data_IF_376505038135
#
_entry.id   IF_376505038135
#
_cell.length_a   1.000
_cell.length_b   1.000
_cell.length_c   1.000
_cell.angle_alpha   90.00
_cell.angle_beta   90.00
_cell.angle_gamma   90.00
#
_symmetry.space_group_name_H-M   'P 1'
#
loop_
_entity.id
_entity.type
_entity.pdbx_description
1 polymer ?
#
# COMPACT_ATOMS: atom_id res chain seq x y z
N UNK A 1 23.66 5.51 -22.66
CA UNK A 1 22.70 6.39 -20.99
C UNK A 1 21.44 6.88 -22.23
N UNK A 2 20.12 6.89 -21.13
CA UNK A 2 19.37 8.02 -21.75
C UNK A 2 18.83 9.09 -20.52
N UNK A 3 18.79 10.29 -21.25
CA UNK A 3 18.83 10.82 -19.91
C UNK A 3 17.81 12.25 -20.08
N UNK A 4 16.99 12.65 -19.77
CA UNK A 4 16.66 14.20 -20.14
C UNK A 4 16.73 14.88 -18.75
N UNK A 5 17.30 15.95 -19.18
CA UNK A 5 17.06 17.56 -17.96
C UNK A 5 16.10 18.38 -18.88
N UNK A 6 14.94 18.45 -18.24
CA UNK A 6 14.03 19.84 -18.85
C UNK A 6 14.32 20.65 -18.21
N UNK A 7 15.14 21.34 -17.12
CA UNK A 7 15.74 22.80 -16.94
C UNK A 7 16.67 23.13 -18.08
N UNK A 8 17.63 22.14 -18.28
CA UNK A 8 18.79 22.62 -19.23
C UNK A 8 18.50 22.42 -20.85
N UNK A 9 17.38 21.98 -20.85
CA UNK A 9 16.87 21.31 -22.24
C UNK A 9 17.64 20.26 -23.05
N UNK A 10 18.38 19.00 -21.78
CA UNK A 10 19.04 18.35 -22.82
C UNK A 10 18.51 17.27 -22.67
N UNK A 11 18.99 16.63 -23.78
CA UNK A 11 18.14 15.34 -23.70
C UNK A 11 19.50 13.90 -24.66
N UNK A 12 20.31 13.36 -23.90
CA UNK A 12 21.22 12.37 -24.07
C UNK A 12 19.98 10.76 -23.81
N UNK A 13 20.16 10.69 -25.63
CA UNK A 13 19.85 9.33 -25.87
C UNK A 13 20.95 8.56 -26.52
N UNK A 14 22.22 8.53 -26.37
CA UNK A 14 23.27 7.97 -26.73
C UNK A 14 22.80 6.11 -26.47
N UNK A 15 22.15 5.67 -25.58
CA UNK A 15 21.99 4.36 -24.97
C UNK A 15 21.23 3.86 -26.17
N UNK A 16 20.85 4.36 -27.09
CA UNK A 16 19.54 3.91 -28.14
C UNK A 16 20.30 3.78 -29.21
N UNK A 17 19.22 3.05 -30.59
CA UNK A 17 20.15 2.71 -31.58
C UNK A 17 19.00 4.57 -32.61
N UNK A 18 19.97 4.63 -33.97
CA UNK A 18 19.41 5.51 -34.34
C UNK A 18 18.04 5.75 -34.85
N UNK A 19 17.02 4.82 -34.94
CA UNK A 19 16.01 4.88 -35.50
C UNK A 19 15.22 4.87 -34.30
N UNK A 20 16.05 4.40 -33.15
CA UNK A 20 15.26 4.69 -31.80
C UNK A 20 15.01 5.88 -30.90
N UNK A 21 16.25 7.03 -31.42
CA UNK A 21 16.50 8.28 -31.07
C UNK A 21 15.52 8.81 -31.66
N UNK A 22 15.40 8.75 -32.65
CA UNK A 22 14.83 9.36 -33.55
C UNK A 22 13.14 9.44 -33.08
N UNK A 23 12.50 8.32 -33.27
CA UNK A 23 11.27 7.92 -32.42
C UNK A 23 10.72 8.72 -31.31
N UNK A 24 12.36 8.70 -30.65
CA UNK A 24 11.63 9.44 -29.31
C UNK A 24 11.69 10.81 -29.33
N UNK A 25 12.82 11.47 -30.15
CA UNK A 25 12.65 13.18 -30.97
C UNK A 25 11.52 13.10 -31.28
N UNK A 26 10.77 12.81 -32.36
CA UNK A 26 9.60 12.78 -32.63
C UNK A 26 8.29 12.96 -31.82
N UNK A 27 8.34 12.02 -30.95
CA UNK A 27 7.48 11.53 -29.97
C UNK A 27 7.24 12.56 -28.72
N UNK A 28 8.54 13.00 -28.12
CA UNK A 28 8.76 13.50 -26.99
C UNK A 28 8.13 14.86 -26.85
N UNK A 29 7.10 14.72 -26.10
CA UNK A 29 6.23 15.88 -26.12
C UNK A 29 6.97 16.24 -24.35
N UNK A 30 7.18 18.03 -24.17
CA UNK A 30 7.20 18.40 -22.55
C UNK A 30 6.93 17.55 -21.98
N UNK A 31 5.79 17.33 -21.71
CA UNK A 31 5.10 17.05 -20.48
C UNK A 31 5.42 15.48 -20.25
N UNK A 32 6.14 14.54 -21.10
CA UNK A 32 5.61 13.23 -21.65
C UNK A 32 7.46 12.56 -20.53
N UNK A 33 7.03 12.19 -19.88
CA UNK A 33 8.01 11.43 -19.26
C UNK A 33 8.81 9.93 -20.13
N UNK A 34 10.13 10.37 -20.24
CA UNK A 34 11.08 8.95 -21.56
C UNK A 34 10.69 8.20 -20.93
N UNK A 35 10.50 7.66 -19.75
CA UNK A 35 10.22 6.13 -19.52
C UNK A 35 9.04 5.38 -20.05
N UNK A 36 7.87 6.22 -19.67
CA UNK A 36 6.77 6.26 -20.40
C UNK A 36 6.49 6.34 -21.83
N UNK A 37 7.43 6.78 -22.25
CA UNK A 37 7.32 7.09 -24.06
C UNK A 37 8.15 5.90 -24.28
N UNK A 38 9.10 5.80 -23.82
CA UNK A 38 10.06 4.30 -24.61
C UNK A 38 9.29 3.19 -24.19
N UNK A 39 8.90 3.04 -22.80
CA UNK A 39 8.35 1.96 -23.18
C UNK A 39 7.14 1.70 -23.79
N UNK A 40 5.95 2.79 -24.12
CA UNK A 40 5.28 2.61 -25.78
C UNK A 40 5.60 2.02 -26.55
N UNK A 41 7.23 2.64 -27.10
CA UNK A 41 8.16 2.50 -28.30
C UNK A 41 8.18 0.93 -27.93
N UNK A 42 8.12 0.42 -27.64
CA UNK A 42 8.92 -1.29 -26.99
C UNK A 42 10.23 -1.29 -26.73
N UNK A 43 10.98 -0.18 -26.22
CA UNK A 43 12.25 -0.20 -26.07
C UNK A 43 12.47 -1.23 -24.65
N UNK A 44 13.02 -2.47 -24.38
CA UNK A 44 13.23 -3.20 -23.46
C UNK A 44 13.59 -2.22 -21.94
N UNK A 45 14.84 -1.84 -22.24
CA UNK A 45 15.21 -1.24 -21.08
C UNK A 45 14.21 -0.51 -19.94
N UNK A 46 13.49 0.56 -21.26
CA UNK A 46 12.68 1.77 -21.06
C UNK A 46 11.03 0.74 -20.25
N UNK A 47 10.94 -0.16 -21.24
CA UNK A 47 9.69 -0.70 -20.34
C UNK A 47 9.98 -1.88 -18.93
N UNK A 48 11.35 -2.32 -19.31
CA UNK A 48 11.63 -2.89 -17.81
C UNK A 48 11.86 -1.75 -16.18
N UNK A 49 12.22 -0.66 -16.30
CA UNK A 49 11.77 0.38 -15.15
C UNK A 49 10.46 1.00 -15.55
N UNK A 50 9.68 1.31 -16.25
CA UNK A 50 8.38 1.50 -16.37
C UNK A 50 7.56 0.46 -15.34
N UNK A 51 7.75 -0.49 -15.49
CA UNK A 51 7.15 -1.97 -15.08
C UNK A 51 7.41 -2.42 -13.44
N UNK A 52 8.73 -2.00 -13.41
CA UNK A 52 8.98 -2.12 -11.41
C UNK A 52 8.27 -0.91 -11.14
N UNK A 53 8.20 0.28 -11.91
CA UNK A 53 7.41 1.25 -10.66
C UNK A 53 6.06 0.77 -10.56
N UNK A 54 4.90 -0.10 -11.81
CA UNK A 54 3.64 -0.71 -11.84
C UNK A 54 3.86 -1.42 -10.76
N UNK A 55 5.23 -2.14 -10.38
CA UNK A 55 5.14 -3.98 -9.70
C UNK A 55 5.67 -2.99 -8.01
N UNK A 56 5.39 -1.97 -8.16
CA UNK A 56 5.93 -1.08 -6.74
C UNK A 56 4.36 -0.73 -6.29
N UNK A 57 3.82 -0.98 -4.46
CA UNK A 57 3.41 -0.87 -3.62
C UNK A 57 3.00 0.67 -3.52
N UNK A 58 1.99 1.98 -3.72
CA UNK A 58 2.02 3.12 -3.30
C UNK A 58 0.85 2.95 -2.15
N UNK A 59 0.93 3.64 -0.89
CA UNK A 59 -0.05 3.86 -0.39
C UNK A 59 -0.33 5.62 0.30
N UNK A 60 -1.00 6.41 -0.17
CA UNK A 60 -1.11 7.97 -0.34
C UNK A 60 -2.50 7.99 1.11
N UNK A 61 -1.74 8.04 2.08
CA UNK A 61 -2.83 8.57 3.34
C UNK A 61 -3.27 10.00 2.79
N UNK A 62 -2.81 10.68 2.04
CA UNK A 62 -2.71 12.16 2.16
C UNK A 62 -3.67 12.61 1.27
N UNK A 63 -4.31 11.78 0.01
CA UNK A 63 -5.19 11.20 -0.43
C UNK A 63 -6.27 10.81 0.13
N UNK A 64 -7.71 11.95 -0.02
CA UNK A 64 -8.81 11.45 0.57
C UNK A 64 -9.76 10.19 0.69
N UNK A 65 -9.65 10.04 -0.99
CA UNK A 65 -10.26 8.79 -1.19
C UNK A 65 -9.67 7.27 -1.44
N UNK A 66 -8.20 7.58 -1.82
CA UNK A 66 -7.18 6.76 -1.33
C UNK A 66 -7.10 6.22 -0.18
N UNK A 67 -7.23 7.25 1.15
CA UNK A 67 -7.23 6.70 2.17
C UNK A 67 -8.60 6.16 2.37
N UNK A 68 -9.64 6.52 2.51
CA UNK A 68 -10.55 5.70 2.68
C UNK A 68 -11.08 4.74 1.74
N UNK A 69 -10.35 4.13 1.30
CA UNK A 69 -10.21 2.85 0.34
C UNK A 69 -9.43 1.93 1.28
N UNK A 70 -7.88 2.35 1.61
CA UNK A 70 -6.86 2.24 2.49
C UNK A 70 -7.60 1.62 4.28
N UNK A 71 -8.26 2.53 4.66
CA UNK A 71 -8.93 2.53 5.84
C UNK A 71 -9.91 1.32 6.05
N UNK A 72 -10.57 0.72 4.92
CA UNK A 72 -11.13 -0.44 4.80
C UNK A 72 -10.69 -1.71 4.61
N UNK A 73 -9.70 -1.62 4.21
CA UNK A 73 -8.97 -2.97 4.06
C UNK A 73 -8.32 -3.82 5.20
N UNK A 74 -9.15 -4.99 5.35
CA UNK A 74 -8.47 -5.84 6.22
C UNK A 74 -7.75 -6.51 5.59
N UNK A 75 -6.85 -7.08 6.70
CA UNK A 75 -6.05 -8.59 6.01
C UNK A 75 -6.38 -9.28 5.77
N UNK A 76 -5.90 -9.98 4.28
CA UNK A 76 -6.41 -11.53 4.05
C UNK A 76 -5.93 -12.69 5.05
N UNK A 77 -7.18 -13.23 5.58
CA UNK A 77 -7.23 -14.37 6.29
C UNK A 77 -7.61 -13.68 7.54
N UNK A 78 -7.70 -12.23 8.28
CA UNK A 78 -7.34 -12.55 9.23
C UNK A 78 -8.85 -12.30 10.33
N UNK A 79 -10.15 -12.19 9.18
CA UNK A 79 -11.50 -12.81 10.27
C UNK A 79 -11.40 -14.08 10.59
N UNK A 80 -10.48 -14.82 10.39
CA UNK A 80 -10.89 -16.46 10.15
C UNK A 80 -9.31 -17.35 10.65
N UNK A 81 -8.39 -16.78 10.37
CA UNK A 81 -7.21 -17.52 10.68
C UNK A 81 -6.44 -16.78 12.08
N UNK A 82 -6.77 -17.09 13.11
CA UNK A 82 -5.89 -17.16 14.53
C UNK A 82 -4.29 -16.59 13.80
N UNK A 83 -3.43 -17.34 13.17
CA UNK A 83 -2.06 -17.02 12.69
C UNK A 83 -1.50 -15.77 11.91
N UNK A 84 -3.00 -15.63 11.36
CA UNK A 84 -2.80 -14.07 10.60
C UNK A 84 -3.31 -13.19 11.52
N UNK A 85 -4.35 -12.90 12.68
CA UNK A 85 -4.15 -12.75 13.57
C UNK A 85 -2.98 -12.30 14.31
N UNK A 86 -2.31 -13.21 14.69
CA UNK A 86 -0.95 -13.20 15.58
C UNK A 86 0.10 -12.70 15.05
N UNK A 87 0.38 -12.64 13.62
CA UNK A 87 1.15 -11.94 12.85
C UNK A 87 0.91 -10.15 12.87
N UNK A 88 -0.51 -9.99 12.74
CA UNK A 88 -0.76 -8.56 13.30
C UNK A 88 -0.57 -8.14 14.34
N UNK A 89 -0.57 -8.91 15.86
CA UNK A 89 -0.19 -8.64 17.00
C UNK A 89 0.93 -8.16 16.57
N UNK A 90 2.12 -8.75 16.23
CA UNK A 90 3.41 -9.02 16.29
C UNK A 90 4.23 -7.85 15.58
N UNK A 91 3.75 -7.45 14.35
CA UNK A 91 3.87 -6.23 13.60
C UNK A 91 3.46 -4.89 14.41
N UNK A 92 2.35 -4.97 15.29
CA UNK A 92 2.00 -4.15 16.53
C UNK A 92 3.18 -3.84 17.13
N UNK A 93 3.62 -4.94 17.90
CA UNK A 93 4.20 -4.84 18.63
C UNK A 93 5.42 -3.80 18.57
N UNK A 94 5.48 -3.79 17.25
CA UNK A 94 7.19 -2.53 16.96
C UNK A 94 6.93 -1.06 17.43
N UNK A 95 5.61 -0.65 17.40
CA UNK A 95 4.71 0.98 17.70
C UNK A 95 4.43 1.06 18.28
N UNK A 96 3.22 -0.07 18.88
CA UNK A 96 2.19 -0.19 19.80
C UNK A 96 2.39 -1.34 20.63
N UNK A 97 2.94 -1.73 21.75
CA UNK A 97 3.24 -3.25 22.64
C UNK A 97 1.47 -2.97 23.39
N UNK A 98 0.64 -2.02 23.26
CA UNK A 98 -0.06 -2.27 24.22
C UNK A 98 -1.77 -3.25 23.30
N UNK A 99 -1.23 -3.38 22.21
CA UNK A 99 -2.37 -4.39 21.69
C UNK A 99 -1.88 -5.47 21.59
N UNK A 100 -2.67 -6.47 22.23
CA UNK A 100 -2.18 -7.70 22.49
C UNK A 100 -3.15 -8.70 21.60
N UNK A 101 -4.08 -8.56 21.45
CA UNK A 101 -4.92 -9.50 20.39
C UNK A 101 -6.06 -8.70 19.81
N UNK A 102 -6.76 -9.25 18.92
CA UNK A 102 -7.65 -9.27 18.75
C UNK A 102 -9.26 -9.63 18.78
N UNK A 103 -10.13 -9.76 18.88
CA UNK A 103 -11.69 -10.11 19.00
C UNK A 103 -12.27 -10.22 17.73
N UNK A 104 -12.57 -11.06 16.88
CA UNK A 104 -13.44 -10.71 15.61
C UNK A 104 -14.55 -11.70 15.84
N UNK A 105 -15.50 -11.34 15.47
CA UNK A 105 -17.28 -11.32 15.42
C UNK A 105 -17.82 -11.08 13.56
N UNK A 106 -19.13 -12.37 13.08
CA UNK A 106 -19.36 -12.06 12.36
C UNK A 106 -20.79 -11.95 12.74
N UNK A 107 -21.25 -10.63 12.44
CA UNK A 107 -22.68 -10.42 13.34
C UNK A 107 -23.71 -10.82 11.57
N UNK A 108 -24.59 -11.30 11.74
CA UNK A 108 -25.70 -11.49 10.90
C UNK A 108 -26.23 -10.39 10.59
N UNK A 109 -26.40 -9.74 9.46
CA UNK A 109 -27.88 -8.74 9.33
C UNK A 109 -28.77 -9.15 10.30
N UNK A 110 -29.75 -8.17 10.38
CA UNK A 110 -31.09 -8.14 11.24
C UNK A 110 -32.08 -8.18 10.13
N UNK A 111 -31.85 -7.56 9.03
CA UNK A 111 -32.78 -7.95 7.68
C UNK A 111 -32.52 -9.01 6.83
N UNK A 112 -34.07 -9.72 7.22
CA UNK A 112 -34.58 -9.94 6.20
C UNK A 112 -34.35 -10.19 4.88
N UNK A 113 -34.22 -9.31 4.16
CA UNK A 113 -33.59 -9.57 2.68
C UNK A 113 -32.36 -9.06 2.40
N UNK A 114 -31.53 -8.97 3.39
CA UNK A 114 -29.80 -8.81 3.55
C UNK A 114 -28.67 -10.21 3.74
N UNK A 115 -28.49 -10.97 3.20
CA UNK A 115 -27.31 -11.49 3.01
C UNK A 115 -26.02 -11.42 3.76
N UNK A 116 -25.69 -10.19 3.91
CA UNK A 116 -24.65 -9.39 4.32
C UNK A 116 -24.50 -9.78 5.37
N UNK A 117 -23.11 -9.96 6.20
CA UNK A 117 -22.29 -10.32 6.79
C UNK A 117 -21.82 -9.09 7.34
N UNK A 118 -22.10 -8.92 8.40
CA UNK A 118 -21.06 -7.41 9.02
C UNK A 118 -19.61 -8.10 10.37
N UNK A 119 -18.35 -7.61 9.63
CA UNK A 119 -17.32 -7.89 10.51
C UNK A 119 -17.46 -6.60 11.42
N UNK A 120 -17.11 -7.01 12.61
CA UNK A 120 -17.20 -6.57 14.29
C UNK A 120 -15.95 -6.79 14.68
N UNK A 121 -14.33 -6.25 14.26
CA UNK A 121 -13.51 -5.83 15.11
C UNK A 121 -12.80 -5.14 15.86
N UNK A 122 -13.07 -5.85 17.23
CA UNK A 122 -12.04 -5.61 18.33
C UNK A 122 -10.84 -5.55 18.78
N UNK A 123 -9.88 -4.48 19.03
CA UNK A 123 -8.53 -4.60 19.39
C UNK A 123 -8.37 -4.51 20.88
N UNK A 124 -7.87 -5.57 21.37
CA UNK A 124 -7.34 -6.08 22.99
C UNK A 124 -6.17 -5.31 23.57
N UNK A 125 -5.94 -4.51 24.40
CA UNK A 125 -5.27 -3.52 25.01
C UNK A 125 -4.51 -4.06 26.38
N UNK A 126 -3.57 -3.99 26.89
CA UNK A 126 -2.94 -4.12 28.33
C UNK A 126 -3.13 -3.01 28.66
N UNK A 127 -3.87 -2.68 29.67
CA UNK A 127 -3.88 -1.67 30.71
C UNK A 127 -2.32 -1.90 31.28
N UNK A 128 -1.67 -0.24 31.32
CA UNK A 128 -0.70 0.18 31.87
C UNK A 128 -0.59 -0.22 33.66
N UNK A 129 0.51 -0.71 33.81
CA UNK A 129 0.44 -1.22 35.33
C UNK A 129 -0.60 -2.36 36.15
N UNK A 130 -0.93 -2.86 34.85
CA UNK A 130 -2.49 -3.81 35.25
C UNK A 130 -2.19 -5.61 34.37
N UNK A 131 -2.86 -6.54 35.25
CA UNK A 131 -3.03 -7.77 34.48
C UNK A 131 -4.33 -7.52 34.12
N UNK A 132 -4.84 -6.24 34.24
CA UNK A 132 -6.61 -6.63 33.19
C UNK A 132 -6.27 -5.74 31.74
N UNK A 133 -6.97 -6.21 30.76
CA UNK A 133 -7.29 -5.92 29.50
C UNK A 133 -8.47 -4.65 29.14
N UNK A 134 -8.13 -3.68 28.08
CA UNK A 134 -9.25 -3.14 27.53
C UNK A 134 -9.60 -3.19 26.13
N UNK A 135 -10.55 -3.27 25.70
CA UNK A 135 -11.64 -4.17 24.60
C UNK A 135 -11.94 -2.77 23.61
N UNK A 136 -11.13 -2.18 22.92
CA UNK A 136 -11.81 -0.76 21.98
C UNK A 136 -12.05 -1.59 20.64
N UNK A 137 -13.31 -0.96 19.85
CA UNK A 137 -13.84 -1.81 18.64
C UNK A 137 -12.74 -0.95 18.13
N UNK A 138 -12.29 -1.69 16.53
CA UNK A 138 -11.26 -1.13 16.07
C UNK A 138 -11.98 0.22 15.36
N UNK A 139 -13.02 0.55 14.80
CA UNK A 139 -13.09 1.70 14.27
C UNK A 139 -12.82 3.49 15.19
N UNK A 140 -12.89 2.77 16.33
CA UNK A 140 -11.81 3.94 17.64
C UNK A 140 -11.51 4.07 18.05
N UNK A 141 -10.41 3.29 17.09
CA UNK A 141 -8.70 3.22 17.39
C UNK A 141 -8.07 4.59 16.85
N UNK A 142 -7.29 5.16 17.43
CA UNK A 142 -6.60 6.22 16.72
C UNK A 142 -6.28 6.48 15.47
N UNK A 143 -6.08 7.22 14.83
CA UNK A 143 -6.20 7.59 13.05
C UNK A 143 -4.31 6.66 13.02
N UNK A 144 -3.78 6.87 13.35
CA UNK A 144 -1.97 6.29 13.10
C UNK A 144 -2.52 4.57 13.57
N UNK A 145 -3.32 3.98 14.68
CA UNK A 145 -3.60 1.94 14.21
C UNK A 145 -3.83 2.24 13.60
N UNK A 146 -5.48 2.67 12.62
CA UNK A 146 -6.23 2.35 11.60
C UNK A 146 -5.04 2.51 10.04
N UNK A 147 -4.24 3.30 10.25
CA UNK A 147 -3.53 3.78 9.10
C UNK A 147 -2.48 2.40 9.25
N UNK A 148 -1.92 2.21 10.11
CA UNK A 148 -1.02 0.95 10.40
C UNK A 148 -1.68 -0.39 10.01
N UNK A 149 -2.99 -0.62 10.50
CA UNK A 149 -3.43 -1.78 10.37
C UNK A 149 -3.69 -2.11 8.72
N UNK A 150 -4.46 -0.64 8.24
CA UNK A 150 -4.46 -1.24 6.71
C UNK A 150 -3.36 -1.00 5.59
N UNK A 151 -2.11 -0.82 6.57
CA UNK A 151 -0.88 -0.72 5.60
C UNK A 151 -0.44 -1.89 5.70
N UNK A 152 -0.76 -2.70 6.92
CA UNK A 152 0.30 -3.93 6.85
C UNK A 152 -0.55 -5.20 5.89
N UNK A 153 -1.32 -5.83 4.79
CA UNK A 153 -1.41 -6.08 3.96
C UNK A 153 0.12 -5.84 2.71
N UNK A 154 -0.01 -4.26 2.60
CA UNK A 154 0.76 -3.94 1.39
C UNK A 154 2.19 -4.36 2.00
N UNK A 155 2.63 -3.98 3.25
CA UNK A 155 3.88 -4.29 3.75
C UNK A 155 3.83 -5.93 3.71
N UNK A 156 3.46 -6.58 4.41
CA UNK A 156 3.65 -8.19 4.46
C UNK A 156 3.58 -8.38 3.16
N UNK A 157 2.99 -8.38 1.80
CA UNK A 157 3.22 -8.51 0.40
C UNK A 157 4.50 -8.22 -0.06
N UNK A 158 4.63 -7.10 0.17
CA UNK A 158 6.17 -6.31 0.14
C UNK A 158 7.76 -7.32 0.26
N UNK A 159 7.53 -7.66 1.40
CA UNK A 159 8.35 -8.26 2.28
C UNK A 159 8.73 -9.69 2.22
N UNK A 160 7.46 -10.07 1.68
CA UNK A 160 7.72 -11.49 1.39
C UNK A 160 7.60 -11.90 -0.41
N UNK A 161 7.43 -10.76 -0.81
CA UNK A 161 7.39 -11.16 -2.83
C UNK A 161 8.82 -10.43 -3.24
N UNK A 162 9.25 -9.12 -2.05
CA UNK A 162 10.48 -8.78 -2.78
C UNK A 162 10.11 -7.27 -3.59
N UNK A 163 8.81 -6.44 -3.23
CA UNK A 163 8.72 -5.15 -3.81
C UNK A 163 9.39 -4.77 -3.34
N UNK A 164 8.67 -3.20 -3.71
CA UNK A 164 8.88 -1.74 -3.04
C UNK A 164 7.93 -1.20 -2.57
N UNK A 165 7.31 -0.67 -1.76
CA UNK A 165 6.36 -0.04 -0.67
C UNK A 165 6.88 1.62 -0.15
N UNK A 166 5.80 2.29 -1.14
CA UNK A 166 6.17 3.71 -1.12
C UNK A 166 4.70 4.18 -0.22
N UNK A 167 5.25 5.25 1.05
CA UNK A 167 4.13 5.76 1.73
C UNK A 167 4.41 6.77 1.87
N UNK A 168 2.80 7.42 2.03
CA UNK A 168 2.44 8.81 1.97
C UNK A 168 1.70 9.17 3.60
N UNK A 169 2.51 10.58 4.04
CA UNK A 169 1.16 11.12 5.01
C UNK A 169 0.83 9.76 6.16
N UNK A 170 2.16 9.06 6.64
CA UNK A 170 1.87 7.67 7.45
C UNK A 170 1.55 8.53 9.07
N UNK A 171 2.20 9.83 9.29
CA UNK A 171 1.82 10.42 10.56
C UNK A 171 0.71 11.29 10.95
#
# INVERSE_FOLDING_TARGET
MVYRNRLENQLDLSGLSSNRQENIRISLEDEALIVSLGAKLKIPKLKLIRDWFYDSNLADFGDPIENAFLSRLIPPGFVDDKAVQDKVVKYFAAFDSSIIGFNVETIASDDDDDDSKHIKIDAVHRIADSNETATIPLSEESAGTLKMFALYPALQDTLENGGVLFVDELN
#
